data_IF_419722761733
#
_entry.id   IF_419722761733
#
_cell.length_a   1.000
_cell.length_b   1.000
_cell.length_c   1.000
_cell.angle_alpha   90.00
_cell.angle_beta   90.00
_cell.angle_gamma   90.00
#
_symmetry.space_group_name_H-M   'P 1'
#
loop_
_entity.id
_entity.type
_entity.pdbx_description
1 polymer ?
#
# COMPACT_ATOMS: atom_id res chain seq x y z
N UNK A 1 0.49 4.28 -6.01
CA UNK A 1 0.85 3.82 -7.27
C UNK A 1 -0.54 3.87 -8.05
N UNK A 2 -1.89 2.60 -7.73
CA UNK A 2 -2.94 3.20 -8.47
C UNK A 2 -3.40 4.04 -8.64
N UNK A 3 -3.40 5.08 -8.07
CA UNK A 3 -3.98 6.29 -8.52
C UNK A 3 -3.38 6.96 -9.82
N UNK A 4 -2.31 6.96 -10.19
CA UNK A 4 -1.30 7.03 -11.39
C UNK A 4 -1.60 6.87 -12.79
N UNK A 5 -2.36 5.40 -12.62
CA UNK A 5 -2.60 4.35 -14.03
C UNK A 5 -4.16 4.33 -14.02
N UNK A 6 -5.17 4.78 -13.10
CA UNK A 6 -6.37 4.96 -12.69
C UNK A 6 -7.46 5.29 -13.74
N UNK A 7 -7.96 4.64 -15.17
CA UNK A 7 -8.73 5.40 -15.84
C UNK A 7 -9.60 5.86 -15.32
N UNK A 8 -9.73 5.99 -13.87
CA UNK A 8 -11.33 6.50 -13.60
C UNK A 8 -10.80 8.31 -12.44
N UNK A 9 -9.22 8.32 -12.05
CA UNK A 9 -8.97 9.21 -11.81
C UNK A 9 -9.11 10.35 -13.03
N UNK A 10 -8.81 11.72 -12.70
CA UNK A 10 -8.74 12.96 -13.69
C UNK A 10 -7.44 13.00 -13.86
N UNK A 11 -6.75 13.75 -15.06
CA UNK A 11 -5.51 13.52 -15.74
C UNK A 11 -4.64 14.43 -14.78
N UNK A 12 -5.24 15.46 -13.92
CA UNK A 12 -4.36 16.09 -12.71
C UNK A 12 -4.30 15.19 -11.74
N UNK A 13 -5.21 13.93 -11.31
CA UNK A 13 -4.77 13.65 -10.40
C UNK A 13 -3.86 12.38 -10.72
N UNK A 14 -3.74 11.94 -11.90
CA UNK A 14 -2.87 10.77 -12.24
C UNK A 14 -1.30 11.39 -12.45
N UNK A 15 -1.00 12.99 -12.89
CA UNK A 15 -0.26 13.65 -12.95
C UNK A 15 0.93 13.81 -11.77
N UNK A 16 -0.34 14.16 -10.39
CA UNK A 16 -0.27 14.46 -9.23
C UNK A 16 0.40 13.49 -9.12
N UNK A 17 0.37 12.09 -8.58
CA UNK A 17 0.28 10.90 -8.04
C UNK A 17 1.31 10.34 -9.00
N UNK A 18 1.78 10.41 -10.45
CA UNK A 18 2.97 9.97 -10.77
C UNK A 18 4.20 10.72 -10.70
N UNK A 19 4.18 11.99 -10.05
CA UNK A 19 4.89 13.08 -9.26
C UNK A 19 5.54 12.45 -8.54
N UNK A 20 4.50 12.15 -7.30
CA UNK A 20 4.74 11.64 -6.01
C UNK A 20 5.18 10.26 -5.93
N UNK A 21 4.87 9.29 -6.59
CA UNK A 21 5.77 7.70 -7.26
C UNK A 21 7.30 8.26 -7.48
N UNK A 22 7.63 9.56 -8.71
CA UNK A 22 9.08 9.81 -8.54
C UNK A 22 9.78 10.60 -7.55
N UNK A 23 9.22 11.36 -6.71
CA UNK A 23 9.70 11.73 -5.40
C UNK A 23 10.12 10.15 -4.57
N UNK A 24 9.16 9.11 -4.28
CA UNK A 24 9.20 8.21 -3.74
C UNK A 24 10.40 7.66 -4.05
N UNK A 25 10.64 6.99 -5.35
CA UNK A 25 11.84 6.68 -6.08
C UNK A 25 13.33 6.84 -6.01
N UNK A 26 12.92 8.55 -5.82
CA UNK A 26 14.54 9.06 -5.73
C UNK A 26 14.71 9.17 -4.16
N UNK A 27 13.85 8.74 -2.95
CA UNK A 27 13.83 8.86 -1.74
C UNK A 27 14.55 7.54 -1.36
N UNK A 28 13.95 6.19 -2.07
CA UNK A 28 14.31 4.96 -1.85
C UNK A 28 16.16 4.66 -2.09
N UNK A 29 16.30 5.16 -3.86
CA UNK A 29 17.49 5.33 -3.92
C UNK A 29 18.39 5.86 -2.70
N UNK A 30 18.10 7.46 -2.37
CA UNK A 30 19.13 7.90 -1.32
C UNK A 30 19.03 6.98 -0.42
N UNK A 31 17.28 5.97 0.83
CA UNK A 31 17.71 5.48 1.66
C UNK A 31 18.60 3.67 1.33
N UNK A 32 18.52 3.26 0.02
CA UNK A 32 19.55 2.24 0.08
C UNK A 32 21.11 2.64 0.35
N UNK A 33 21.37 3.68 0.36
CA UNK A 33 22.97 4.09 0.67
C UNK A 33 23.34 4.42 2.19
N UNK A 34 21.92 4.38 2.85
CA UNK A 34 21.79 4.85 3.98
C UNK A 34 21.56 3.72 5.46
N UNK A 35 21.08 2.91 4.24
CA UNK A 35 20.44 1.45 5.26
C UNK A 35 21.86 0.43 5.73
N UNK A 36 21.35 0.27 6.88
CA UNK A 36 22.26 -0.37 8.28
C UNK A 36 22.96 -1.35 7.59
N UNK A 37 21.58 -2.98 7.26
CA UNK A 37 21.90 -3.91 7.42
C UNK A 37 21.31 -4.46 5.99
N UNK A 38 21.20 -5.71 5.86
CA UNK A 38 20.34 -6.09 4.75
C UNK A 38 19.42 -6.39 4.65
N UNK A 39 18.78 -6.58 5.48
CA UNK A 39 17.17 -6.78 5.13
C UNK A 39 16.70 -5.83 5.13
N UNK A 40 16.73 -4.32 5.68
CA UNK A 40 16.27 -3.23 5.39
C UNK A 40 16.89 -2.91 4.13
N UNK A 41 18.19 -2.88 3.45
CA UNK A 41 18.48 -3.11 1.90
C UNK A 41 17.40 -3.76 0.97
N UNK A 42 17.29 -4.76 1.11
CA UNK A 42 16.56 -5.81 0.44
C UNK A 42 15.20 -5.42 1.08
N UNK A 43 14.35 -5.18 1.47
CA UNK A 43 13.11 -3.88 1.31
C UNK A 43 13.03 -3.15 0.40
N UNK A 44 14.36 -2.08 0.89
CA UNK A 44 14.04 -1.15 -0.03
C UNK A 44 14.66 -1.46 -1.64
N UNK A 45 15.18 -2.21 -1.52
CA UNK A 45 15.58 -2.48 -3.18
C UNK A 45 14.17 -3.77 -3.82
N UNK A 46 13.75 -4.05 -3.21
CA UNK A 46 12.26 -4.95 -3.60
C UNK A 46 11.07 -3.49 -3.99
N UNK A 47 11.19 -2.46 -3.29
CA UNK A 47 10.42 -1.33 -3.37
C UNK A 47 10.60 -1.01 -4.66
N UNK A 48 11.74 -0.68 -4.72
CA UNK A 48 12.36 -0.21 -6.05
C UNK A 48 12.10 -0.42 -7.37
N UNK A 49 11.90 -1.99 -6.98
CA UNK A 49 12.12 -2.77 -8.21
C UNK A 49 10.13 -2.62 -8.99
N UNK A 50 9.62 -3.14 -7.62
CA UNK A 50 8.60 -2.74 -7.92
C UNK A 50 7.77 -1.24 -8.27
N UNK A 51 7.94 -0.22 -8.10
CA UNK A 51 8.00 1.32 -8.56
C UNK A 51 8.40 1.10 -10.62
N UNK A 52 9.83 0.60 -10.60
CA UNK A 52 10.40 0.59 -11.93
C UNK A 52 9.37 -0.18 -13.03
N UNK A 53 8.31 -1.66 -12.16
CA UNK A 53 7.39 -2.63 -12.67
C UNK A 53 6.42 -1.84 -13.64
N UNK A 54 6.13 -1.26 -12.18
CA UNK A 54 4.76 -0.17 -12.57
C UNK A 54 5.01 0.62 -13.42
N UNK A 55 5.85 1.48 -13.65
CA UNK A 55 5.95 2.36 -14.46
C UNK A 55 6.49 1.93 -15.80
N UNK A 56 6.48 1.04 -16.43
CA UNK A 56 7.14 -0.16 -17.33
C UNK A 56 5.28 -0.47 -17.85
N UNK A 57 4.80 -1.13 -17.01
CA UNK A 57 3.35 -1.69 -17.29
C UNK A 57 3.06 -1.58 -15.53
N UNK A 58 1.84 -0.81 -15.72
CA UNK A 58 1.12 -0.65 -14.36
C UNK A 58 -0.04 -1.83 -13.83
N UNK A 59 -0.12 -2.74 -14.94
CA UNK A 59 -1.24 -3.69 -15.14
C UNK A 59 -0.40 -4.96 -14.43
N UNK A 60 0.91 -5.31 -14.28
CA UNK A 60 1.75 -6.35 -13.97
C UNK A 60 2.05 -6.17 -12.65
N UNK A 61 1.37 -5.13 -12.00
CA UNK A 61 1.47 -4.67 -10.70
C UNK A 61 0.30 -4.89 -9.95
N UNK A 62 0.27 -6.36 -9.27
CA UNK A 62 -1.41 -7.11 -8.37
C UNK A 62 -1.04 -5.58 -6.82
N UNK A 63 -1.84 -5.30 -7.02
CA UNK A 63 -1.91 -4.33 -5.46
C UNK A 63 -2.67 -5.24 -4.69
N UNK A 64 -2.08 -5.95 -3.47
CA UNK A 64 -3.04 -7.10 -2.39
C UNK A 64 -4.45 -6.23 -2.72
N UNK A 65 -5.53 -7.61 -2.33
CA UNK A 65 -6.65 -6.54 -2.69
C UNK A 65 -6.73 -6.46 -0.53
N UNK A 66 -7.97 -5.41 -0.03
CA UNK A 66 -8.06 -4.96 1.04
C UNK A 66 -7.72 -7.13 1.85
N UNK A 67 -7.33 -6.81 3.01
CA UNK A 67 -7.58 -7.62 3.96
C UNK A 67 -9.21 -7.98 4.19
N UNK A 68 -9.87 -9.05 4.32
CA UNK A 68 -10.92 -8.98 4.98
C UNK A 68 -10.86 -8.90 5.93
N UNK A 69 -11.92 -7.76 6.71
CA UNK A 69 -12.06 -7.57 7.98
C UNK A 69 -12.55 -8.81 8.61
N UNK A 70 -11.50 -9.19 10.02
CA UNK A 70 -12.04 -10.52 10.67
C UNK A 70 -13.55 -10.44 11.04
N UNK A 71 -13.83 -11.67 10.96
CA UNK A 71 -15.50 -11.75 11.61
C UNK A 71 -15.41 -11.03 13.04
N UNK A 72 -16.49 -10.18 13.29
CA UNK A 72 -16.81 -9.63 14.43
C UNK A 72 -17.60 -10.36 15.13
N UNK A 73 -17.24 -10.31 16.79
CA UNK A 73 -18.24 -10.92 17.64
C UNK A 73 -19.34 -10.50 17.20
N UNK A 74 -21.08 -11.06 17.23
CA UNK A 74 -22.46 -9.90 17.31
C UNK A 74 -22.52 -9.24 18.11
N UNK A 75 -22.41 -7.53 17.60
CA UNK A 75 -22.22 -7.14 18.70
C UNK A 75 -24.47 -7.07 19.10
N UNK A 76 -23.87 -6.84 20.48
CA UNK A 76 -25.66 -7.54 21.38
C UNK A 76 -25.42 -8.60 22.10
N UNK A 77 -24.59 -9.72 22.35
CA UNK A 77 -24.49 -10.77 23.74
C UNK A 77 -24.28 -9.83 25.01
N UNK A 78 -24.67 -8.64 24.75
CA UNK A 78 -25.21 -8.13 26.69
C UNK A 78 -26.98 -8.27 26.02
N UNK A 79 -26.92 -9.50 26.61
CA UNK A 79 -28.37 -10.00 26.79
C UNK A 79 -28.34 -9.83 28.23
N UNK A 80 -29.02 -8.79 28.46
CA UNK A 80 -28.98 -8.04 30.22
C UNK A 80 -30.18 -9.26 30.55
N UNK A 81 -29.85 -9.98 31.76
CA UNK A 81 -30.69 -10.27 32.88
C UNK A 81 -30.89 -11.97 33.06
N UNK A 82 -29.79 -12.67 33.68
CA UNK A 82 -31.08 -13.32 34.79
C UNK A 82 -30.15 -13.65 36.20
N UNK A 83 -30.43 -12.34 37.04
CA UNK A 83 -30.04 -12.88 38.05
C UNK A 83 -31.51 -12.48 39.19
N UNK A 84 -32.11 -13.29 39.79
CA UNK A 84 -32.93 -13.43 40.98
C UNK A 84 -34.37 -13.73 40.28
N UNK A 85 -34.54 -14.59 40.65
CA UNK A 85 -35.50 -15.89 41.22
C UNK A 85 -35.42 -16.90 41.80
#
# INVERSE_FOLDING_TARGET
MTLSASEHASDQVRAIAALKLEELREWLAASQSAAKDAEERAHLFAAMSQIVQFQKDPKQVSVAPPAEPPDGPPIGTDDDGDGWG
#
